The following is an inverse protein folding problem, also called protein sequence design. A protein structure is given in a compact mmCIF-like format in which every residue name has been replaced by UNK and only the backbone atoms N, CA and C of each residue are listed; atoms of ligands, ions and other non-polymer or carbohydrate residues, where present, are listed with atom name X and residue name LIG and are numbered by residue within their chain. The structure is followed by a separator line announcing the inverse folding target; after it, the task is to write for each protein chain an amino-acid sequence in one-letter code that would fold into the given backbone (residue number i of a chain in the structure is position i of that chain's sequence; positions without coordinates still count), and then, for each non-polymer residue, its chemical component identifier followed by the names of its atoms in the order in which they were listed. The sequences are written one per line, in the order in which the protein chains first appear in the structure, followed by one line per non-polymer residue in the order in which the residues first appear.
data_IF_829544599739
#
_entry.id   IF_829544599739
#
_cell.length_a   1.000
_cell.length_b   1.000
_cell.length_c   1.000
_cell.angle_alpha   90.00
_cell.angle_beta   90.00
_cell.angle_gamma   90.00
#
_symmetry.space_group_name_H-M   'P 1'
#
loop_
_entity.id
_entity.type
_entity.pdbx_description
1 polymer ?
#
# COMPACT_ATOMS: atom_id res chain seq x y z
N UNK A 1 -7.86 10.11 0.27
CA UNK A 1 -7.04 11.37 -0.22
C UNK A 1 -6.55 11.11 -2.06
N UNK A 2 -5.51 10.39 -1.35
CA UNK A 2 -4.72 9.89 -2.81
C UNK A 2 -5.64 9.44 -4.23
N UNK A 3 -6.77 8.70 -3.93
CA UNK A 3 -7.97 8.47 -4.85
C UNK A 3 -8.10 9.61 -5.18
N UNK A 4 -8.73 11.01 -4.63
CA UNK A 4 -8.84 12.40 -4.79
C UNK A 4 -8.32 13.20 -5.87
N UNK A 5 -6.99 13.13 -5.14
CA UNK A 5 -5.92 13.73 -5.81
C UNK A 5 -6.29 13.51 -6.97
N UNK A 6 -5.92 12.09 -7.48
CA UNK A 6 -5.63 11.82 -8.82
C UNK A 6 -6.85 11.61 -10.05
N UNK A 7 -8.22 11.41 -9.15
CA UNK A 7 -9.14 11.98 -10.04
C UNK A 7 -9.57 13.18 -9.98
N UNK A 8 -9.25 13.96 -9.55
CA UNK A 8 -8.85 15.62 -10.15
C UNK A 8 -8.03 16.56 -10.91
N UNK A 9 -6.72 15.46 -10.66
CA UNK A 9 -5.86 15.63 -11.85
C UNK A 9 -6.14 15.42 -13.29
N UNK A 10 -6.46 13.45 -12.99
CA UNK A 10 -7.08 13.21 -14.13
C UNK A 10 -8.15 12.19 -14.15
N UNK A 11 -9.33 12.04 -14.60
CA UNK A 11 -10.52 11.33 -14.34
C UNK A 11 -9.51 9.45 -14.78
N UNK A 12 -9.12 9.70 -15.67
CA UNK A 12 -8.73 8.20 -16.83
C UNK A 12 -7.39 7.44 -15.93
N UNK A 13 -6.74 8.23 -15.00
CA UNK A 13 -5.71 7.52 -14.14
C UNK A 13 -6.73 6.47 -13.19
N UNK A 14 -7.94 7.21 -12.64
CA UNK A 14 -8.18 6.25 -11.33
C UNK A 14 -9.08 5.54 -12.10
N UNK A 15 -9.42 5.69 -13.30
CA UNK A 15 -10.51 4.62 -14.62
C UNK A 15 -9.64 3.34 -14.33
N UNK A 16 -7.95 3.70 -14.79
CA UNK A 16 -7.08 2.40 -14.99
C UNK A 16 -7.19 1.41 -13.66
N UNK A 17 -6.96 2.57 -12.93
CA UNK A 17 -6.41 1.99 -11.54
C UNK A 17 -7.80 0.95 -10.49
N UNK A 18 -8.52 1.59 -11.31
CA UNK A 18 -9.79 0.48 -10.55
C UNK A 18 -9.99 -0.99 -11.73
N UNK A 19 -9.32 -0.71 -12.23
CA UNK A 19 -9.62 -2.17 -13.30
C UNK A 19 -9.51 -3.81 -13.03
N UNK A 20 -10.54 -4.31 -12.25
CA UNK A 20 -10.24 -5.52 -12.03
C UNK A 20 -8.91 -6.77 -12.51
N UNK A 21 -8.25 -6.30 -12.93
CA UNK A 21 -7.27 -7.21 -13.05
C UNK A 21 -5.99 -6.13 -13.00
N UNK A 22 -5.64 -4.89 -12.71
CA UNK A 22 -4.90 -3.93 -12.73
C UNK A 22 -3.53 -4.39 -12.46
N UNK A 23 -4.09 -5.58 -11.44
CA UNK A 23 -2.49 -5.61 -10.00
C UNK A 23 -2.79 -6.90 -9.91
N UNK A 24 -1.67 -7.84 -10.05
CA UNK A 24 -1.66 -9.12 -9.50
C UNK A 24 0.07 -9.54 -8.67
N UNK A 25 -0.40 -10.45 -7.41
CA UNK A 25 0.66 -10.09 -6.46
C UNK A 25 0.56 -11.92 -6.75
N UNK A 26 1.95 -12.56 -6.87
CA UNK A 26 1.92 -14.07 -7.30
C UNK A 26 1.94 -14.94 -6.37
N UNK A 27 1.00 -16.26 -6.00
CA UNK A 27 1.43 -16.86 -5.07
C UNK A 27 2.71 -16.79 -4.59
N UNK A 28 2.69 -16.94 -3.44
CA UNK A 28 3.83 -17.22 -2.34
C UNK A 28 4.12 -18.43 -2.06
N UNK A 29 4.86 -18.65 -2.07
CA UNK A 29 5.32 -20.59 -1.85
C UNK A 29 6.72 -20.30 -0.93
N UNK A 30 6.61 -21.58 0.20
CA UNK A 30 7.59 -21.65 1.11
C UNK A 30 7.55 -23.23 1.66
N UNK A 31 9.13 -23.53 1.20
CA UNK A 31 9.34 -25.15 1.44
C UNK A 31 8.30 -26.10 0.46
N UNK A 32 7.57 -25.69 -0.92
CA UNK A 32 6.77 -26.37 -1.49
C UNK A 32 5.56 -26.11 -1.30
N UNK A 33 5.09 -25.30 0.16
CA UNK A 33 3.94 -24.95 0.63
C UNK A 33 3.20 -23.80 -0.16
N UNK A 34 1.91 -23.39 -0.44
CA UNK A 34 1.32 -22.28 -0.94
C UNK A 34 1.17 -21.42 0.68
N UNK A 35 1.62 -20.57 0.47
CA UNK A 35 1.48 -20.21 1.83
C UNK A 35 0.22 -18.64 1.56
N UNK A 36 0.14 -18.34 0.84
CA UNK A 36 -0.90 -17.24 -0.29
C UNK A 36 -0.87 -17.51 -1.64
N UNK A 37 -2.30 -17.86 -1.90
CA UNK A 37 -2.60 -18.11 -3.50
C UNK A 37 -2.57 -16.41 -3.99
N UNK A 38 -2.60 -16.79 -5.45
CA UNK A 38 -2.39 -15.51 -6.20
C UNK A 38 -3.50 -14.64 -5.86
N UNK A 39 -3.51 -13.28 -6.04
CA UNK A 39 -4.55 -12.06 -6.03
C UNK A 39 -4.60 -11.06 -6.57
N UNK A 40 -5.31 -11.44 -7.82
CA UNK A 40 -5.80 -10.32 -9.00
C UNK A 40 -6.55 -9.16 -8.46
N UNK A 41 -6.55 -8.25 -9.14
CA UNK A 41 -8.06 -7.15 -8.48
C UNK A 41 -7.47 -5.79 -8.67
N UNK A 42 -8.51 -4.72 -8.82
CA UNK A 42 -7.87 -3.38 -8.60
C UNK A 42 -7.33 -2.67 -7.86
N UNK A 43 -6.90 -1.68 -8.14
CA UNK A 43 -5.65 -1.20 -7.13
C UNK A 43 -6.51 -0.44 -6.05
N UNK A 44 -7.34 0.53 -6.45
CA UNK A 44 -8.55 1.18 -5.76
C UNK A 44 -10.09 0.44 -6.08
N UNK A 45 -10.62 -0.21 -4.90
CA UNK A 45 -11.75 -0.61 -4.68
C UNK A 45 -12.63 -0.18 -3.69
N UNK A 46 -13.77 -0.62 -3.81
CA UNK A 46 -14.81 -0.53 -2.22
C UNK A 46 -14.55 -2.03 -2.01
N UNK A 47 -14.55 -1.56 -0.45
CA UNK A 47 -14.39 -3.06 0.58
C UNK A 47 -15.82 -3.57 0.69
N UNK A 48 -16.46 -4.53 0.23
CA UNK A 48 -17.63 -4.86 0.80
C UNK A 48 -18.10 -5.18 1.60
N UNK A 49 -17.54 -5.63 2.86
CA UNK A 49 -17.73 -5.66 4.56
C UNK A 49 -17.32 -4.09 4.68
N UNK A 50 -16.94 -3.50 4.67
CA UNK A 50 -16.89 -2.09 5.57
C UNK A 50 -17.61 -1.08 4.25
N UNK A 51 -17.63 -1.37 3.23
CA UNK A 51 -18.39 0.00 1.74
C UNK A 51 -17.83 1.23 2.23
N UNK A 52 -16.41 0.42 2.26
CA UNK A 52 -15.55 2.20 2.06
C UNK A 52 -14.40 1.89 1.29
N UNK A 53 -13.94 3.28 0.44
CA UNK A 53 -12.91 3.25 -0.21
C UNK A 53 -11.78 2.60 0.15
N UNK A 54 -10.92 1.68 -0.34
CA UNK A 54 -9.67 1.36 -0.34
C UNK A 54 -9.04 1.26 -1.16
N UNK A 55 -7.40 0.94 -0.32
CA UNK A 55 -6.61 0.51 -1.53
C UNK A 55 -5.28 -0.62 -1.11
N UNK A 56 -5.02 -0.71 -2.30
CA UNK A 56 -4.38 -2.35 -2.29
C UNK A 56 -3.24 -1.86 -3.33
N UNK A 57 -1.78 -1.39 -2.80
CA UNK A 57 -0.77 -0.86 -3.57
C UNK A 57 -0.13 -1.42 -2.67
N UNK A 58 1.39 -1.40 -3.53
CA UNK A 58 2.90 -1.64 -2.93
C UNK A 58 4.07 -1.11 -3.77
N UNK A 59 5.11 -0.19 -3.41
CA UNK A 59 5.45 0.12 -3.98
C UNK A 59 6.76 -0.72 -4.33
N UNK A 60 6.88 -1.79 -3.32
CA UNK A 60 7.79 -2.79 -3.73
C UNK A 60 7.56 -3.36 -4.83
N UNK A 61 8.20 -3.70 -5.90
CA UNK A 61 8.17 -3.89 -7.72
C UNK A 61 8.52 -5.06 -7.56
N UNK A 62 9.17 -5.95 -6.48
CA UNK A 62 9.62 -7.22 -6.85
C UNK A 62 8.70 -8.77 -6.92
N UNK A 63 7.50 -8.56 -6.67
CA UNK A 63 6.58 -9.13 -6.76
C UNK A 63 5.08 -8.87 -7.32
N UNK A 64 5.10 -7.70 -7.94
CA UNK A 64 3.62 -7.46 -8.91
C UNK A 64 3.94 -7.62 -9.78
N UNK A 65 3.03 -7.99 -10.71
CA UNK A 65 2.64 -7.82 -12.05
C UNK A 65 1.38 -6.96 -12.42
N UNK A 66 1.27 -6.15 -13.39
CA UNK A 66 0.56 -5.21 -13.77
C UNK A 66 0.21 -6.08 -14.96
N UNK A 67 -1.53 -5.97 -15.42
CA UNK A 67 -2.25 -5.99 -16.99
C UNK A 67 -0.94 -5.43 -17.78
N UNK A 68 -0.63 -6.04 -18.77
CA UNK A 68 -0.13 -5.16 -20.07
C UNK A 68 -0.93 -4.49 -20.81
N UNK A 69 -1.11 -2.98 -20.33
CA UNK A 69 -1.59 -1.70 -20.84
C UNK A 69 -0.51 -0.24 -20.91
N UNK A 70 -0.24 0.34 -22.39
CA UNK A 70 0.07 1.31 -21.52
C UNK A 70 -0.84 2.73 -21.17
N UNK A 71 -2.19 2.54 -20.68
CA UNK A 71 -3.19 3.28 -19.74
C UNK A 71 -2.66 2.90 -18.26
N UNK A 72 -2.39 1.34 -18.50
CA UNK A 72 -1.89 1.11 -16.93
C UNK A 72 -0.45 1.29 -16.57
N UNK A 73 0.64 1.58 -17.11
CA UNK A 73 1.33 1.61 -17.12
C UNK A 73 1.52 3.32 -16.43
N UNK A 74 0.86 4.21 -17.56
CA UNK A 74 1.21 5.36 -17.05
C UNK A 74 0.00 5.96 -15.75
N UNK A 75 -1.15 5.20 -15.43
CA UNK A 75 -1.92 5.38 -14.26
C UNK A 75 -0.53 4.72 -12.98
N UNK A 76 -0.54 3.83 -13.31
CA UNK A 76 0.66 3.60 -11.76
C UNK A 76 1.96 4.32 -11.66
N UNK A 77 2.30 4.96 -12.86
CA UNK A 77 3.31 5.69 -12.92
C UNK A 77 2.96 7.24 -11.85
N UNK A 78 1.98 7.81 -12.53
CA UNK A 78 1.03 8.51 -11.62
C UNK A 78 0.96 8.21 -10.15
N UNK A 79 0.38 7.27 -10.20
CA UNK A 79 0.72 6.94 -8.64
C UNK A 79 1.75 6.87 -7.84
N UNK A 80 2.76 6.31 -8.39
CA UNK A 80 4.36 6.55 -8.34
C UNK A 80 4.31 7.65 -7.97
N UNK A 81 4.80 8.85 -8.66
CA UNK A 81 4.95 9.92 -8.75
C UNK A 81 3.92 10.79 -7.29
N UNK A 82 2.73 10.82 -6.93
CA UNK A 82 2.33 11.21 -6.20
C UNK A 82 2.50 10.60 -4.92
N UNK A 83 3.04 9.24 -4.44
CA UNK A 83 3.19 8.97 -3.66
C UNK A 83 4.61 8.52 -3.13
N UNK A 84 5.86 9.49 -3.97
CA UNK A 84 6.80 9.78 -3.58
C UNK A 84 7.31 11.30 -3.86
N UNK A 85 5.67 11.85 -3.79
CA UNK A 85 5.77 13.98 -3.48
C UNK A 85 5.85 13.88 -2.15
N UNK A 86 6.23 14.90 -1.70
CA UNK A 86 5.27 15.73 -0.35
C UNK A 86 4.44 16.57 -0.81
N UNK A 87 3.59 16.04 -0.15
CA UNK A 87 1.84 16.56 0.09
C UNK A 87 1.42 16.66 1.65
N UNK A 88 0.62 17.49 1.88
CA UNK A 88 0.15 18.06 3.66
C UNK A 88 -0.76 16.56 3.83
N UNK A 89 -0.81 15.57 3.44
CA UNK A 89 -1.21 13.92 3.50
C UNK A 89 0.03 13.18 3.71
N UNK A 90 1.28 13.55 3.64
CA UNK A 90 2.78 12.22 4.00
C UNK A 90 2.69 12.96 5.71
N UNK A 91 2.23 12.20 6.34
CA UNK A 91 2.73 11.91 7.68
C UNK A 91 4.08 11.58 8.02
N UNK A 92 4.89 11.95 8.58
CA UNK A 92 6.54 11.86 9.41
C UNK A 92 5.97 11.48 11.10
N UNK A 93 6.18 10.90 11.52
CA UNK A 93 6.82 10.59 12.77
C UNK A 93 8.00 9.72 13.42
N UNK A 94 8.73 10.10 14.15
CA UNK A 94 10.05 9.08 15.12
C UNK A 94 9.21 9.19 16.47
N UNK A 95 9.11 7.82 16.52
CA UNK A 95 8.37 7.46 17.74
C UNK A 95 9.03 7.75 18.50
N UNK A 96 8.99 8.13 19.94
CA UNK A 96 9.72 8.39 21.31
C UNK A 96 9.27 6.95 22.21
N UNK A 97 10.22 6.60 23.29
CA UNK A 97 9.85 5.28 23.82
C UNK A 97 8.73 5.26 24.64
N UNK A 98 8.00 4.45 24.59
CA UNK A 98 6.65 4.09 24.92
C UNK A 98 5.44 4.87 24.29
N UNK A 99 5.98 5.07 22.70
CA UNK A 99 4.93 5.50 22.03
C UNK A 99 4.63 4.67 20.78
N UNK A 100 3.41 4.37 20.55
CA UNK A 100 2.83 3.41 19.57
C UNK A 100 2.38 3.87 18.09
N UNK A 101 1.83 3.14 17.03
CA UNK A 101 0.71 3.47 16.51
C UNK A 101 -0.03 2.45 15.76
N UNK A 102 -1.60 2.61 15.90
CA UNK A 102 -2.15 2.74 15.72
C UNK A 102 -3.15 2.55 14.51
N UNK A 103 -3.35 1.86 13.65
CA UNK A 103 -3.99 2.24 12.17
C UNK A 103 -4.22 1.17 11.38
N UNK A 104 -5.17 1.34 10.25
CA UNK A 104 -6.22 0.69 9.80
C UNK A 104 -5.37 0.44 8.26
N UNK A 105 -4.41 -0.59 8.62
CA UNK A 105 -3.23 -0.81 7.38
C UNK A 105 -3.50 0.24 6.35
N UNK A 106 -2.63 1.12 6.67
CA UNK A 106 -2.53 2.36 5.79
C UNK A 106 -0.89 2.22 5.56
N UNK A 107 -1.01 2.97 3.72
CA UNK A 107 0.37 2.68 2.95
C UNK A 107 1.54 3.19 4.07
N UNK A 108 2.54 2.89 4.35
CA UNK A 108 3.42 2.81 5.35
C UNK A 108 5.01 2.76 4.65
N UNK A 109 5.68 3.08 5.36
CA UNK A 109 7.69 3.10 4.73
C UNK A 109 7.75 3.36 6.26
N UNK A 110 9.37 2.76 6.38
CA UNK A 110 10.18 2.84 7.57
C UNK A 110 11.74 3.75 6.67
N UNK A 111 11.80 4.78 7.39
CA UNK A 111 14.00 4.94 7.12
C UNK A 111 14.92 3.68 7.60
N UNK A 112 15.71 3.78 6.48
CA UNK A 112 17.14 3.04 7.47
C UNK A 112 17.16 3.81 8.83
N UNK A 113 17.71 2.66 10.06
CA UNK A 113 18.06 3.54 11.12
C UNK A 113 19.57 2.96 11.14
N UNK A 114 20.34 3.51 12.62
CA UNK A 114 21.17 2.45 12.95
C UNK A 114 21.18 2.73 14.32
N UNK A 115 21.71 1.03 15.07
CA UNK A 115 21.07 1.09 16.20
C UNK A 115 22.15 1.51 17.46
N UNK A 116 22.03 1.54 18.48
CA UNK A 116 22.47 1.81 19.32
C UNK A 116 23.11 0.61 20.14
N UNK A 117 24.42 0.02 20.00
CA UNK A 117 24.24 -1.07 20.66
C UNK A 117 24.14 -1.46 22.09
N UNK A 118 24.23 -0.10 22.61
CA UNK A 118 24.21 -0.51 23.92
C UNK A 118 22.32 -0.65 24.87
N UNK A 119 21.59 0.37 23.82
CA UNK A 119 20.21 0.93 23.57
C UNK A 119 19.72 0.33 22.42
N UNK A 120 18.71 -0.93 22.08
CA UNK A 120 18.74 -1.51 21.00
C UNK A 120 17.37 -1.19 20.62
N UNK A 121 16.67 -0.79 19.69
CA UNK A 121 15.56 -0.43 19.57
C UNK A 121 14.41 -1.61 19.42
N UNK A 122 13.67 -1.73 20.37
CA UNK A 122 12.48 -2.52 20.24
C UNK A 122 11.23 -2.07 19.85
N UNK A 123 10.44 -2.84 18.81
CA UNK A 123 9.53 -2.45 18.31
C UNK A 123 8.73 -3.80 17.91
N UNK A 124 7.27 -3.42 19.39
CA UNK A 124 6.44 -5.04 19.15
C UNK A 124 5.47 -4.78 17.92
N UNK A 125 5.09 -5.44 17.15
CA UNK A 125 3.92 -5.49 16.30
C UNK A 125 2.72 -6.03 16.32
N UNK A 126 1.35 -5.58 16.71
CA UNK A 126 0.05 -6.68 17.13
C UNK A 126 -0.13 -6.53 14.84
N UNK A 127 -1.14 -7.44 14.78
CA UNK A 127 -2.02 -7.22 13.94
C UNK A 127 -3.44 -8.05 13.90
N UNK A 128 -4.19 -6.88 13.38
CA UNK A 128 -5.46 -7.65 13.47
C UNK A 128 -6.67 -8.13 13.08
N UNK A 129 -7.55 -8.82 12.64
CA UNK A 129 -8.47 -8.84 11.78
C UNK A 129 -9.52 -7.71 11.29
N UNK A 130 -9.61 -7.59 12.42
CA UNK A 130 -11.17 -6.43 12.99
C UNK A 130 -10.06 -5.13 12.49
N UNK A 131 -10.88 -4.48 11.92
CA UNK A 131 -10.67 -2.32 11.43
C UNK A 131 -10.99 -2.16 13.26
N UNK A 132 -10.33 -0.94 13.15
CA UNK A 132 -10.62 0.11 14.30
C UNK A 132 -11.56 1.12 14.06
N UNK A 133 -12.56 1.23 14.90
CA UNK A 133 -14.25 2.05 14.40
C UNK A 133 -13.42 3.84 14.85
#
# INVERSE_FOLDING_TARGET
MVYLLLREDNPDVVKALTHPEVMTIPEHKVDGKVRRATSTGPIFFIDEVSNVLSMRYTQRKKHIEFLDSEEIKQAVKKLDELLNASTDYHFVHLLQTGQGLLCNNILHKRNSFTDNKDSPRLFLRGRYFNRIN
#
